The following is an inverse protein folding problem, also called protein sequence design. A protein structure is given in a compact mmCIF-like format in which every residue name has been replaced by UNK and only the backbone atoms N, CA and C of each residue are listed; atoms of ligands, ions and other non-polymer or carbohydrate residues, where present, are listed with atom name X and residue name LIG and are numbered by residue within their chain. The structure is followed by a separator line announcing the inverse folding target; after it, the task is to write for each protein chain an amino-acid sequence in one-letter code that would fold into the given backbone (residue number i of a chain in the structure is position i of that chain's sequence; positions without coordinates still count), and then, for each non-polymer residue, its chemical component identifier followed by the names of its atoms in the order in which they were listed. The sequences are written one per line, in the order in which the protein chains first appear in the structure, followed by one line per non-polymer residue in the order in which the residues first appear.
data_IF_108393769890
#
_entry.id   IF_108393769890
#
_cell.length_a   1.000
_cell.length_b   1.000
_cell.length_c   1.000
_cell.angle_alpha   90.00
_cell.angle_beta   90.00
_cell.angle_gamma   90.00
#
_symmetry.space_group_name_H-M   'P 1'
#
loop_
_entity.id
_entity.type
_entity.pdbx_description
1 polymer ?
#
# COMPACT_ATOMS: atom_id res chain seq x y z
N UNK A 1 8.27 0.43 -15.56
CA UNK A 1 7.63 -0.89 -16.07
C UNK A 1 6.22 -0.76 -16.95
N UNK A 2 5.19 0.02 -16.52
CA UNK A 2 4.22 0.55 -16.85
C UNK A 2 3.90 0.99 -18.17
N UNK A 3 4.62 2.11 -18.00
CA UNK A 3 4.63 2.99 -19.32
C UNK A 3 5.97 3.70 -20.42
N UNK A 4 7.12 3.58 -19.24
CA UNK A 4 8.61 3.42 -19.88
C UNK A 4 8.86 2.25 -20.36
N UNK A 5 8.44 1.98 -21.97
CA UNK A 5 9.33 0.83 -22.18
C UNK A 5 10.94 0.93 -22.33
N UNK A 6 11.84 2.01 -22.68
CA UNK A 6 12.74 2.22 -21.91
C UNK A 6 13.28 1.60 -20.45
N UNK A 7 12.41 1.94 -19.42
CA UNK A 7 13.04 1.94 -18.21
C UNK A 7 12.49 0.05 -18.29
N UNK A 8 11.30 -0.38 -18.71
CA UNK A 8 11.08 -1.71 -18.56
C UNK A 8 12.41 -2.48 -19.01
N UNK A 9 13.07 -2.17 -20.33
CA UNK A 9 14.49 -2.92 -21.02
C UNK A 9 15.12 -2.58 -20.26
N UNK A 10 15.55 -1.38 -19.74
CA UNK A 10 16.94 -1.04 -18.89
C UNK A 10 17.02 -1.13 -17.91
N UNK A 11 16.41 -1.39 -16.76
CA UNK A 11 16.24 -1.08 -15.63
C UNK A 11 15.06 -2.24 -14.82
N UNK A 12 14.21 -2.12 -15.26
CA UNK A 12 12.84 -3.25 -14.75
C UNK A 12 12.37 -2.76 -13.14
N UNK A 13 11.93 -3.43 -12.61
CA UNK A 13 11.46 -3.66 -11.20
C UNK A 13 11.98 -4.60 -10.20
N UNK A 14 12.02 -4.06 -9.60
CA UNK A 14 12.61 -5.17 -7.69
C UNK A 14 12.56 -3.96 -6.81
N UNK A 15 12.95 -4.84 -5.73
CA UNK A 15 13.42 -4.54 -4.56
C UNK A 15 14.42 -3.22 -4.07
N UNK A 16 15.45 -4.07 -5.05
CA UNK A 16 16.35 -3.31 -5.64
C UNK A 16 16.84 -3.29 -7.29
N UNK A 17 17.06 -2.20 -7.67
CA UNK A 17 17.45 -2.23 -9.01
C UNK A 17 18.63 -1.38 -9.76
N UNK A 18 19.19 -1.39 -10.53
CA UNK A 18 20.24 -0.90 -10.97
C UNK A 18 20.22 0.94 -11.36
N UNK A 19 20.62 1.58 -10.28
CA UNK A 19 19.86 2.77 -10.60
C UNK A 19 20.56 3.51 -11.65
N UNK A 20 20.03 4.19 -12.58
CA UNK A 20 21.33 4.82 -13.59
C UNK A 20 21.57 5.83 -13.43
N UNK A 21 21.26 6.90 -12.22
CA UNK A 21 21.16 7.89 -11.32
C UNK A 21 20.70 8.10 -9.62
N UNK A 22 21.13 9.15 -9.16
CA UNK A 22 20.41 9.51 -8.10
C UNK A 22 21.52 8.98 -7.00
N UNK A 23 21.04 9.82 -5.26
CA UNK A 23 21.73 9.99 -4.42
C UNK A 23 20.39 8.56 -3.60
N UNK A 24 21.28 7.72 -2.84
CA UNK A 24 20.25 6.59 -2.40
C UNK A 24 20.16 7.21 -0.87
N UNK A 25 18.94 7.44 -0.30
CA UNK A 25 18.49 7.29 0.80
C UNK A 25 17.83 6.06 1.84
N UNK A 26 18.38 6.36 2.56
CA UNK A 26 18.11 4.68 3.50
C UNK A 26 16.37 4.97 4.02
N UNK A 27 15.66 4.05 3.66
CA UNK A 27 14.04 4.07 3.62
C UNK A 27 13.46 5.11 3.40
N UNK A 28 11.96 5.35 4.01
CA UNK A 28 11.25 6.33 3.59
C UNK A 28 12.22 7.99 4.26
N UNK A 29 12.34 7.60 5.87
CA UNK A 29 12.75 8.74 6.27
C UNK A 29 14.60 9.24 6.05
N UNK A 30 15.41 8.14 5.38
CA UNK A 30 16.15 9.22 4.74
C UNK A 30 16.15 9.67 3.45
N UNK A 31 14.78 9.05 2.65
CA UNK A 31 14.82 9.86 1.35
C UNK A 31 14.05 10.73 1.54
N UNK A 32 13.14 11.27 2.62
CA UNK A 32 12.45 12.03 2.70
C UNK A 32 13.46 13.55 3.55
N UNK A 33 14.89 13.01 4.16
CA UNK A 33 15.74 14.13 4.21
C UNK A 33 16.39 14.29 3.51
N UNK A 34 16.91 13.87 2.61
CA UNK A 34 17.69 14.34 0.91
C UNK A 34 16.77 15.16 0.12
N UNK A 35 15.35 14.98 -0.21
CA UNK A 35 14.40 15.37 -0.36
C UNK A 35 14.76 17.63 0.40
N UNK A 36 14.15 16.97 1.59
CA UNK A 36 14.26 18.32 2.31
C UNK A 36 15.32 19.11 2.13
N UNK A 37 17.01 18.62 2.14
CA UNK A 37 18.03 19.48 2.33
C UNK A 37 18.82 20.08 1.07
N UNK A 38 17.70 19.22 -0.53
CA UNK A 38 18.38 19.41 -1.64
C UNK A 38 17.28 20.30 -2.46
N UNK A 39 17.66 21.88 -2.51
CA UNK A 39 16.98 22.58 -3.81
C UNK A 39 16.49 21.25 -4.93
N UNK A 40 15.36 21.77 -5.53
CA UNK A 40 14.81 20.94 -6.84
C UNK A 40 15.09 19.52 -7.05
N UNK A 41 15.17 18.88 -5.55
CA UNK A 41 15.02 17.26 -5.75
C UNK A 41 13.73 16.73 -5.71
N UNK A 42 13.99 15.51 -6.79
CA UNK A 42 12.93 14.67 -6.69
C UNK A 42 12.71 13.16 -6.55
N UNK A 43 12.35 12.64 -5.60
CA UNK A 43 11.92 11.41 -4.98
C UNK A 43 10.97 10.83 -4.66
N UNK A 44 10.92 9.68 -3.97
CA UNK A 44 9.90 8.83 -3.84
C UNK A 44 9.70 8.59 -2.91
N UNK A 45 8.48 8.59 -1.78
CA UNK A 45 8.39 8.48 -0.41
C UNK A 45 6.74 7.73 -0.43
N UNK A 46 6.43 6.97 0.80
CA UNK A 46 5.22 6.36 1.12
C UNK A 46 4.73 8.05 1.77
N UNK A 47 3.21 8.02 1.06
CA UNK A 47 1.89 8.99 1.38
C UNK A 47 2.35 10.11 2.93
N UNK A 48 1.94 8.97 3.95
CA UNK A 48 2.06 9.53 5.63
C UNK A 48 3.61 9.96 5.52
N UNK A 49 4.81 9.64 4.88
CA UNK A 49 6.20 9.84 5.48
C UNK A 49 6.01 11.84 4.83
N UNK A 50 5.66 11.49 3.60
CA UNK A 50 5.58 12.79 2.78
C UNK A 50 4.41 13.90 3.12
N UNK A 51 3.29 13.65 4.08
CA UNK A 51 2.06 14.51 4.34
C UNK A 51 3.12 14.49 5.92
N UNK A 52 4.01 14.17 6.84
CA UNK A 52 4.04 14.11 8.10
C UNK A 52 5.14 15.15 8.30
N UNK A 53 6.08 15.11 7.07
CA UNK A 53 7.30 16.02 6.85
C UNK A 53 7.22 17.59 5.48
N UNK A 54 5.21 17.47 5.51
CA UNK A 54 4.92 18.68 4.37
C UNK A 54 5.60 19.05 4.08
N UNK A 55 6.10 17.83 3.01
CA UNK A 55 6.54 17.60 1.13
C UNK A 55 5.79 17.89 -0.09
N UNK A 56 5.94 18.72 -0.91
CA UNK A 56 4.63 18.99 -2.29
C UNK A 56 5.27 17.63 -2.81
N UNK A 57 3.99 17.32 -2.53
CA UNK A 57 3.95 15.84 -3.64
C UNK A 57 2.75 16.23 -5.35
N UNK A 58 3.82 15.50 -6.63
CA UNK A 58 3.19 15.34 -7.81
C UNK A 58 1.99 14.75 -7.68
N UNK A 59 1.08 16.32 -8.72
CA UNK A 59 -0.06 15.18 -9.50
C UNK A 59 0.20 14.54 -10.32
N UNK A 60 -0.56 13.48 -10.96
CA UNK A 60 0.24 12.62 -11.93
C UNK A 60 -0.96 11.87 -12.79
N UNK A 61 -0.37 11.72 -14.39
CA UNK A 61 -1.04 11.37 -15.05
C UNK A 61 -1.73 9.97 -14.94
N UNK A 62 -2.79 9.61 -15.01
CA UNK A 62 -3.70 8.16 -14.49
C UNK A 62 -4.06 7.37 -15.84
N UNK A 63 -4.15 6.16 -16.08
CA UNK A 63 -4.36 5.34 -17.27
C UNK A 63 -5.54 6.08 -18.07
N UNK A 64 -6.24 6.85 -17.21
CA UNK A 64 -7.84 7.57 -18.03
C UNK A 64 -7.11 8.65 -18.49
N UNK A 65 -5.70 9.50 -18.60
CA UNK A 65 -5.24 10.81 -18.99
C UNK A 65 -5.37 11.76 -18.05
N UNK A 66 -5.68 11.88 -16.93
CA UNK A 66 -6.41 13.05 -15.52
C UNK A 66 -5.22 13.06 -15.15
N UNK A 67 -5.13 14.48 -14.28
CA UNK A 67 -4.00 14.28 -13.32
C UNK A 67 -4.67 14.55 -11.98
N UNK A 68 -4.03 13.60 -11.23
CA UNK A 68 -4.85 13.07 -9.90
C UNK A 68 -3.31 13.54 -8.98
N UNK A 69 -4.09 14.37 -8.07
CA UNK A 69 -3.62 14.57 -6.63
C UNK A 69 -3.50 13.59 -5.97
N UNK A 70 -1.88 13.30 -5.00
CA UNK A 70 -2.51 12.03 -3.93
C UNK A 70 -3.14 12.75 -2.91
N UNK A 71 -4.22 12.22 -2.76
CA UNK A 71 -5.46 12.26 -1.55
C UNK A 71 -5.48 10.66 -1.10
N UNK A 72 -6.02 10.76 -0.42
CA UNK A 72 -6.42 9.89 0.72
C UNK A 72 -8.03 9.44 0.03
N UNK A 73 -8.32 10.05 -1.14
CA UNK A 73 -9.45 9.91 -1.87
C UNK A 73 -9.42 9.40 -3.09
N UNK A 74 -8.44 9.76 -3.58
CA UNK A 74 -7.48 9.55 -5.03
C UNK A 74 -7.02 7.31 -5.07
N UNK A 75 -6.44 7.64 -3.82
CA UNK A 75 -5.46 6.15 -3.52
C UNK A 75 -7.26 4.76 -3.25
N UNK A 76 -7.88 5.78 -2.27
CA UNK A 76 -8.92 4.69 -1.65
C UNK A 76 -9.87 4.44 -3.33
N UNK A 77 -9.94 5.25 -4.58
CA UNK A 77 -10.48 5.16 -5.66
C UNK A 77 -9.44 3.65 -6.29
N UNK A 78 -8.67 3.90 -6.19
CA UNK A 78 -7.39 2.46 -6.92
C UNK A 78 -7.59 1.79 -6.53
N UNK A 79 -7.58 1.50 -5.17
CA UNK A 79 -7.53 0.08 -4.30
C UNK A 79 -8.76 -0.30 -4.46
N UNK A 80 -10.41 0.26 -4.08
CA UNK A 80 -11.48 -0.59 -4.93
C UNK A 80 -11.45 -1.19 -6.21
N UNK A 81 -11.00 -0.85 -7.02
CA UNK A 81 -10.94 -1.47 -8.74
C UNK A 81 -10.50 -2.46 -8.40
N UNK A 82 -9.20 -3.38 -7.25
CA UNK A 82 -8.46 -4.12 -7.19
C UNK A 82 -9.15 -5.46 -7.21
N UNK A 83 -8.91 -6.29 -8.19
CA UNK A 83 -9.64 -7.69 -7.84
C UNK A 83 -8.22 -8.38 -6.67
N UNK A 84 -8.99 -8.16 -5.79
CA UNK A 84 -7.49 -9.39 -5.07
C UNK A 84 -7.67 -10.61 -5.11
N UNK A 85 -6.56 -11.49 -5.91
CA UNK A 85 -6.52 -13.19 -5.94
C UNK A 85 -6.88 -13.76 -4.42
N UNK A 86 -7.11 -15.18 -4.29
CA UNK A 86 -7.19 -15.70 -2.94
C UNK A 86 -5.71 -15.95 -1.89
N UNK A 87 -4.98 -15.36 -2.85
CA UNK A 87 -3.72 -15.24 -1.70
C UNK A 87 -3.47 -13.59 -1.56
N UNK A 88 -4.27 -12.92 -1.32
CA UNK A 88 -4.75 -11.26 -1.55
C UNK A 88 -3.49 -10.51 -2.21
N UNK A 89 -2.53 -11.33 -3.06
CA UNK A 89 -1.55 -10.75 -3.21
C UNK A 89 -1.65 -10.21 -4.97
N UNK A 90 -2.34 -8.72 -4.77
CA UNK A 90 -2.09 -8.29 -5.91
C UNK A 90 -0.98 -6.65 -6.21
N UNK A 91 -0.72 -7.12 -7.41
CA UNK A 91 0.58 -5.86 -7.87
C UNK A 91 -0.42 -4.94 -8.79
N UNK A 92 -0.52 -3.86 -8.44
CA UNK A 92 -1.19 -2.13 -8.78
C UNK A 92 -0.11 -1.82 -9.71
N UNK A 93 -0.48 -2.00 -10.98
CA UNK A 93 0.41 -1.19 -11.85
C UNK A 93 -0.78 -0.35 -12.89
N UNK A 94 -0.42 1.15 -12.86
CA UNK A 94 -1.57 1.73 -13.30
C UNK A 94 -2.72 1.27 -13.06
N UNK A 95 -3.24 1.95 -12.37
CA UNK A 95 -4.77 1.42 -11.92
C UNK A 95 -5.82 1.89 -12.48
N UNK A 96 -6.87 1.21 -13.00
CA UNK A 96 -7.81 1.76 -13.72
C UNK A 96 -8.59 3.07 -13.16
N UNK A 97 -9.75 3.68 -13.73
CA UNK A 97 -10.49 4.82 -13.35
C UNK A 97 -10.53 6.22 -13.39
N UNK A 98 -10.91 7.16 -13.37
CA UNK A 98 -10.77 8.80 -13.71
C UNK A 98 -10.64 9.36 -12.63
N UNK A 99 -10.49 8.96 -11.33
CA UNK A 99 -9.36 9.06 -9.75
C UNK A 99 -9.38 8.20 -9.32
N UNK A 100 -8.44 7.64 -10.47
CA UNK A 100 -7.28 6.67 -9.06
C UNK A 100 -5.90 7.36 -9.28
N UNK A 101 -5.23 7.60 -8.41
CA UNK A 101 -4.04 8.26 -8.34
C UNK A 101 -3.02 6.97 -9.22
N UNK A 102 -2.12 7.42 -10.08
CA UNK A 102 -1.41 5.94 -10.65
C UNK A 102 -0.34 5.13 -9.36
N UNK A 103 0.25 5.47 -8.97
CA UNK A 103 0.87 5.15 -7.80
C UNK A 103 0.71 4.65 -6.38
N UNK A 104 0.11 3.75 -6.12
CA UNK A 104 -0.82 3.14 -4.90
C UNK A 104 -0.81 1.29 -5.07
N UNK A 105 -0.46 1.19 -3.72
CA UNK A 105 0.29 -0.60 -3.44
C UNK A 105 -0.78 -0.91 -2.02
N UNK A 106 -1.09 -2.40 -2.10
CA UNK A 106 -1.52 -2.69 -0.84
C UNK A 106 -0.08 -3.14 -0.03
N UNK A 107 0.17 -2.82 1.25
CA UNK A 107 1.26 -3.75 2.26
C UNK A 107 0.49 -4.91 2.48
N UNK A 108 1.44 -6.09 3.40
CA UNK A 108 1.04 -7.51 3.45
C UNK A 108 1.40 -7.82 4.41
N UNK A 109 0.82 -8.92 5.64
CA UNK A 109 1.03 -8.82 6.60
C UNK A 109 0.98 -10.66 5.77
N UNK A 110 2.11 -11.35 6.59
CA UNK A 110 2.60 -12.74 6.21
C UNK A 110 1.99 -13.68 7.82
N UNK A 111 1.12 -14.49 7.67
CA UNK A 111 0.51 -15.12 9.26
C UNK A 111 0.90 -16.91 8.38
N UNK A 112 1.03 -17.71 8.94
CA UNK A 112 1.24 -19.12 8.68
C UNK A 112 -0.40 -19.41 8.78
N UNK A 113 -0.88 -20.69 7.77
CA UNK A 113 -2.16 -20.58 7.76
C UNK A 113 -2.74 -22.02 8.64
N UNK A 114 -1.71 -22.45 9.47
CA UNK A 114 -1.53 -23.47 10.69
C UNK A 114 -0.54 -22.88 11.53
N UNK A 115 -0.80 -22.95 12.83
CA UNK A 115 0.10 -22.97 14.12
C UNK A 115 -0.08 -24.26 15.36
N UNK A 116 0.89 -24.75 15.53
CA UNK A 116 1.22 -25.72 16.57
C UNK A 116 0.43 -25.35 17.86
N UNK A 117 0.41 -23.90 18.13
CA UNK A 117 -0.49 -23.34 19.27
C UNK A 117 -2.02 -22.69 18.96
N UNK A 118 -2.71 -23.05 19.55
CA UNK A 118 -4.18 -22.55 19.19
C UNK A 118 -4.15 -21.15 19.78
N UNK A 119 -3.81 -20.74 21.05
CA UNK A 119 -3.66 -19.73 21.67
C UNK A 119 -2.99 -18.72 20.76
N UNK A 120 -1.92 -18.79 20.37
CA UNK A 120 -1.26 -18.28 18.98
C UNK A 120 -2.24 -18.04 17.87
N UNK A 121 -2.61 -18.63 17.33
CA UNK A 121 -3.36 -19.21 16.49
C UNK A 121 -4.44 -17.67 16.67
N UNK A 122 -5.08 -18.24 17.30
CA UNK A 122 -6.34 -17.18 18.19
C UNK A 122 -5.91 -15.60 18.18
N UNK A 123 -4.56 -15.61 19.08
CA UNK A 123 -3.97 -14.25 19.00
C UNK A 123 -3.67 -13.76 17.76
N UNK A 124 -3.57 -14.56 16.71
CA UNK A 124 -3.33 -13.90 15.42
C UNK A 124 -4.72 -13.35 14.65
N UNK A 125 -5.27 -13.82 14.69
CA UNK A 125 -7.04 -13.82 13.98
C UNK A 125 -7.46 -12.41 14.93
N UNK A 126 -7.70 -12.74 16.34
CA UNK A 126 -8.00 -11.43 16.78
C UNK A 126 -6.63 -9.86 17.08
N UNK A 127 -6.12 -10.16 16.29
CA UNK A 127 -4.56 -8.81 15.65
C UNK A 127 -5.62 -8.30 14.43
N UNK A 128 -5.32 -9.26 13.34
CA UNK A 128 -6.14 -9.05 11.87
C UNK A 128 -7.49 -8.71 12.30
N UNK A 129 -8.06 -8.75 13.45
CA UNK A 129 -9.64 -8.14 13.48
C UNK A 129 -9.32 -6.63 14.25
N UNK A 130 -8.49 -6.69 15.18
CA UNK A 130 -8.26 -5.31 15.49
C UNK A 130 -7.69 -4.42 13.89
N UNK A 131 -6.90 -4.66 13.37
CA UNK A 131 -6.40 -4.22 11.81
C UNK A 131 -7.68 -3.68 11.06
N UNK A 132 -8.61 -4.67 11.07
CA UNK A 132 -9.60 -5.09 10.23
C UNK A 132 -10.95 -3.78 11.03
N UNK A 133 -10.52 -3.04 12.06
CA UNK A 133 -11.56 -2.65 12.65
C UNK A 133 -11.27 -1.35 13.03
N UNK A 134 -11.10 -1.10 14.46
CA UNK A 134 -10.66 -0.04 15.50
C UNK A 134 -9.00 0.14 14.96
N UNK A 135 -7.93 -0.58 14.45
CA UNK A 135 -7.15 -0.33 13.49
C UNK A 135 -7.46 0.40 12.01
N UNK A 136 -8.48 1.01 11.59
CA UNK A 136 -9.05 1.13 10.03
C UNK A 136 -9.30 2.69 10.47
N UNK A 137 -9.74 2.74 11.64
CA UNK A 137 -10.40 4.25 12.57
C UNK A 137 -9.22 5.25 12.60
N UNK A 138 -8.09 4.55 13.11
CA UNK A 138 -6.99 5.17 13.70
C UNK A 138 -5.68 5.31 12.32
N UNK A 139 -5.94 4.56 10.79
CA UNK A 139 -5.00 5.11 10.09
C UNK A 139 -4.87 5.79 9.47
N UNK A 140 -5.70 6.70 8.92
CA UNK A 140 -5.74 7.82 8.51
C UNK A 140 -4.70 8.44 9.49
N UNK A 141 -4.53 9.03 11.01
CA UNK A 141 -3.84 9.67 11.45
C UNK A 141 -2.57 9.25 11.22
N UNK A 142 -1.78 7.94 11.21
CA UNK A 142 -0.72 7.47 11.50
C UNK A 142 0.14 7.59 9.33
N UNK A 143 -1.14 8.29 8.91
CA UNK A 143 -0.95 8.57 7.19
C UNK A 143 -1.17 6.99 6.19
N UNK A 144 -1.83 6.36 6.69
CA UNK A 144 -2.37 5.00 6.02
C UNK A 144 -3.53 5.58 5.59
N UNK A 145 -3.99 4.84 4.31
CA UNK A 145 -5.39 4.81 3.82
C UNK A 145 -5.98 3.26 3.80
N UNK A 146 -7.38 4.00 4.86
CA UNK A 146 -8.20 2.62 5.17
C UNK A 146 -8.31 2.09 4.18
N UNK A 147 -8.39 0.64 4.79
CA UNK A 147 -8.87 -0.41 3.71
C UNK A 147 -10.71 -0.35 3.20
N UNK A 148 -10.60 -0.66 1.54
CA UNK A 148 -12.12 -0.65 1.18
C UNK A 148 -12.69 -1.79 1.81
N UNK A 149 -13.86 -1.84 2.22
CA UNK A 149 -14.85 -2.56 2.69
C UNK A 149 -14.89 -4.18 2.10
N UNK A 150 -15.16 -4.30 0.47
CA UNK A 150 -14.84 -5.30 0.09
C UNK A 150 -13.29 -5.90 -0.25
N UNK A 151 -12.15 -5.16 0.05
CA UNK A 151 -10.76 -5.93 0.88
C UNK A 151 -11.52 -6.52 2.08
N UNK A 152 -11.63 -5.55 3.07
CA UNK A 152 -11.89 -5.93 4.61
C UNK A 152 -12.34 -7.48 4.36
N UNK A 153 -13.15 -7.66 3.95
CA UNK A 153 -14.35 -8.80 3.51
C UNK A 153 -13.58 -9.92 3.34
N UNK A 154 -12.51 -9.97 2.43
CA UNK A 154 -11.73 -11.12 1.51
C UNK A 154 -10.57 -11.40 2.56
N UNK A 155 -10.43 -10.34 3.24
CA UNK A 155 -9.01 -10.35 3.95
C UNK A 155 -10.07 -11.17 5.83
N UNK A 156 -11.19 -10.55 6.35
CA UNK A 156 -11.45 -11.74 6.90
C UNK A 156 -11.75 -13.26 6.07
N UNK A 157 -12.22 -13.77 5.27
CA UNK A 157 -12.98 -14.81 4.72
C UNK A 157 -11.44 -15.69 4.31
N UNK A 158 -10.33 -15.30 4.44
CA UNK A 158 -8.88 -15.88 4.06
C UNK A 158 -8.57 -15.97 5.58
N UNK A 159 -8.40 -14.68 6.34
CA UNK A 159 -7.98 -14.89 7.86
C UNK A 159 -8.69 -15.84 9.02
N UNK A 160 -9.28 -16.27 8.90
CA UNK A 160 -10.57 -17.04 9.60
C UNK A 160 -10.87 -18.44 9.52
N UNK A 161 -9.56 -18.83 8.44
CA UNK A 161 -9.03 -20.29 8.37
C UNK A 161 -7.52 -20.65 9.12
N UNK A 162 -7.22 -19.21 10.09
CA UNK A 162 -6.14 -19.83 10.83
C UNK A 162 -6.52 -20.35 12.15
N UNK A 163 -7.47 -20.01 12.86
CA UNK A 163 -7.99 -21.16 13.96
C UNK A 163 -9.27 -21.45 13.12
N UNK A 164 -9.74 -22.87 14.09
CA UNK A 164 -10.89 -23.39 14.14
C UNK A 164 -11.99 -22.79 15.43
N UNK A 165 -11.47 -21.45 16.37
CA UNK A 165 -12.23 -22.13 17.53
C UNK A 165 -11.63 -20.43 17.29
N UNK A 166 -11.85 -19.32 16.97
CA UNK A 166 -12.11 -18.06 16.75
C UNK A 166 -12.45 -17.46 15.27
N UNK A 167 -13.65 -16.45 15.04
CA UNK A 167 -14.43 -16.18 14.06
C UNK A 167 -14.08 -14.41 13.99
N UNK A 168 -13.44 -13.92 13.42
CA UNK A 168 -13.37 -12.77 13.32
C UNK A 168 -14.71 -11.90 12.56
N UNK A 169 -15.28 -10.53 13.12
CA UNK A 169 -16.22 -9.91 12.71
C UNK A 169 -15.53 -8.72 12.22
N UNK A 170 -16.56 -8.38 10.83
CA UNK A 170 -16.34 -6.76 10.49
C UNK A 170 -17.40 -5.97 11.59
N UNK A 171 -17.50 -4.81 12.12
CA UNK A 171 -17.83 -3.93 12.70
C UNK A 171 -17.62 -2.45 11.89
#
# INVERSE_FOLDING_TARGET
CAISREWKEKVGEGKTVQWPVGIGGAKNDGVTAQIRQSEGAIGYVEYGFAKSAGLNMASLENNSGNYIEPTTESATAALEAVVLPENLRAFITDPEGDNSYPIVTYTWMLAYGQYDDAGKAQGVEKMIEFGLNEGQKISGEIGYIPLPDNVRQKVLETADKISPDYNITLK
#
